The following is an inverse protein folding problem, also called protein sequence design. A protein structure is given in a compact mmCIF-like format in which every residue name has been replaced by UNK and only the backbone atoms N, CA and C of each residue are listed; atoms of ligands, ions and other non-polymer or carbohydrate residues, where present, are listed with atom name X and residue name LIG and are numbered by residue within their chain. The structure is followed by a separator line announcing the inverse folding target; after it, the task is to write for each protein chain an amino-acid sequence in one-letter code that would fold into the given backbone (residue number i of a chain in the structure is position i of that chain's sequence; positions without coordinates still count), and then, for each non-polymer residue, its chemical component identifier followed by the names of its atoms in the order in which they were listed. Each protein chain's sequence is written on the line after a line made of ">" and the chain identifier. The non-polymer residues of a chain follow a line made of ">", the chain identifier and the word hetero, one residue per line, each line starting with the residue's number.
data_IF_897297446221
#
_entry.id   IF_897297446221
#
_cell.length_a   1.000
_cell.length_b   1.000
_cell.length_c   1.000
_cell.angle_alpha   90.00
_cell.angle_beta   90.00
_cell.angle_gamma   90.00
#
_symmetry.space_group_name_H-M   'P 1'
#
loop_
_entity.id
_entity.type
_entity.pdbx_description
1 polymer ?
#
# COMPACT_ATOMS: atom_id res chain seq x y z
N UNK A 1 0.72 3.78 17.90
CA UNK A 1 -0.04 2.03 17.71
C UNK A 1 1.14 1.14 16.99
N UNK A 2 1.88 0.76 17.51
CA UNK A 2 2.38 -0.96 16.43
C UNK A 2 2.21 -1.36 15.59
N UNK A 3 2.57 -1.53 14.58
CA UNK A 3 2.27 -2.47 13.55
C UNK A 3 1.23 -4.06 14.08
N UNK A 4 1.86 -4.72 14.97
CA UNK A 4 1.28 -5.71 15.68
C UNK A 4 0.19 -5.12 16.36
N UNK A 5 0.14 -4.37 17.02
CA UNK A 5 -1.17 -3.83 18.10
C UNK A 5 -2.19 -3.88 17.01
N UNK A 6 -2.09 -3.11 15.79
CA UNK A 6 -3.01 -2.82 14.75
C UNK A 6 -3.86 -4.39 14.53
N UNK A 7 -2.73 -4.92 14.23
CA UNK A 7 -2.99 -6.68 13.63
C UNK A 7 -3.86 -7.44 14.30
N UNK A 8 -3.24 -7.20 15.90
CA UNK A 8 -4.06 -7.75 17.23
C UNK A 8 -5.39 -7.48 17.33
N UNK A 9 -5.50 -6.17 17.19
CA UNK A 9 -6.53 -5.41 17.32
C UNK A 9 -8.09 -5.72 16.45
N UNK A 10 -7.30 -5.87 14.85
CA UNK A 10 -8.53 -6.15 14.21
C UNK A 10 -8.92 -8.09 14.90
N UNK A 11 -8.18 -9.02 14.57
CA UNK A 11 -8.44 -10.08 15.10
C UNK A 11 -9.36 -10.35 16.16
N UNK A 12 -9.21 -9.24 17.54
CA UNK A 12 -9.86 -9.18 18.66
C UNK A 12 -11.00 -8.78 18.35
N UNK A 13 -11.23 -7.57 17.47
CA UNK A 13 -12.37 -7.06 17.20
C UNK A 13 -13.06 -7.91 16.37
N UNK A 14 -13.10 -9.28 15.31
CA UNK A 14 -13.38 -9.96 14.68
C UNK A 14 -13.94 -10.77 15.93
N UNK A 15 -12.88 -11.35 16.62
CA UNK A 15 -13.37 -12.72 18.06
C UNK A 15 -14.46 -11.80 18.75
N UNK A 16 -14.89 -10.71 18.83
CA UNK A 16 -15.62 -10.03 19.94
C UNK A 16 -17.15 -9.73 18.95
N UNK A 17 -16.99 -9.28 17.77
CA UNK A 17 -18.27 -9.27 16.63
C UNK A 17 -18.67 -10.46 16.63
N UNK A 18 -17.62 -11.51 16.53
CA UNK A 18 -18.65 -13.15 16.06
C UNK A 18 -19.14 -13.78 17.85
N UNK A 19 -18.58 -13.39 19.10
CA UNK A 19 -18.61 -13.90 20.29
C UNK A 19 -19.44 -12.81 21.11
N UNK A 20 -19.18 -11.60 21.29
CA UNK A 20 -19.87 -10.57 21.78
C UNK A 20 -21.31 -10.71 22.32
N UNK A 21 -21.43 -10.19 23.53
CA UNK A 21 -23.05 -9.89 24.33
C UNK A 21 -23.59 -9.02 23.02
N UNK A 22 -24.87 -8.83 23.09
CA UNK A 22 -25.47 -8.14 21.70
C UNK A 22 -25.39 -6.12 21.93
N UNK A 23 -24.62 -5.87 22.68
CA UNK A 23 -24.50 -4.47 22.63
C UNK A 23 -22.70 -4.18 22.19
N UNK A 24 -21.61 -5.21 23.33
CA UNK A 24 -20.30 -5.47 21.80
C UNK A 24 -20.48 -5.76 20.75
N UNK A 25 -21.25 -6.88 20.20
CA UNK A 25 -21.43 -7.27 19.41
C UNK A 25 -21.52 -6.50 18.08
N UNK A 26 -22.34 -5.42 18.37
CA UNK A 26 -22.97 -4.41 17.21
C UNK A 26 -21.58 -3.17 17.79
N UNK A 27 -21.12 -2.59 18.14
CA UNK A 27 -19.67 -1.63 18.58
C UNK A 27 -18.76 -2.43 18.04
N UNK A 28 -18.61 -4.07 18.10
CA UNK A 28 -17.29 -4.59 17.03
C UNK A 28 -17.74 -4.62 15.87
N UNK A 29 -18.70 -4.66 15.71
CA UNK A 29 -19.35 -4.93 14.05
C UNK A 29 -19.22 -3.39 13.56
N UNK A 30 -19.37 -2.50 13.92
CA UNK A 30 -19.17 -1.27 13.10
C UNK A 30 -17.49 -0.76 13.37
N UNK A 31 -16.44 -1.42 14.86
CA UNK A 31 -15.41 -0.93 14.57
C UNK A 31 -14.60 -1.75 13.59
N UNK A 32 -14.88 -3.18 13.26
CA UNK A 32 -14.72 -3.88 12.27
C UNK A 32 -15.00 -3.55 11.00
N UNK A 33 -16.32 -3.08 10.49
CA UNK A 33 -16.21 -2.71 9.49
C UNK A 33 -14.88 -1.37 8.86
N UNK A 34 -15.30 -0.70 9.80
CA UNK A 34 -14.82 0.81 9.74
C UNK A 34 -12.80 0.20 9.53
N UNK A 35 -12.31 -0.83 10.20
CA UNK A 35 -10.73 -1.52 9.90
C UNK A 35 -10.75 -2.17 8.73
N UNK A 36 -11.85 -3.20 8.45
CA UNK A 36 -11.69 -3.92 7.01
C UNK A 36 -11.84 -2.82 6.24
N UNK A 37 -12.35 -1.45 6.22
CA UNK A 37 -12.23 -0.55 5.22
C UNK A 37 -10.73 0.41 4.90
N UNK A 38 -10.40 0.45 6.12
CA UNK A 38 -8.99 1.11 6.49
C UNK A 38 -8.33 0.63 5.30
N UNK A 39 -8.01 -1.32 6.16
CA UNK A 39 -7.02 -2.17 5.45
C UNK A 39 -7.32 -2.39 4.15
N UNK A 40 -8.75 -2.44 3.47
CA UNK A 40 -8.73 -3.51 2.41
C UNK A 40 -9.29 -5.07 2.71
N UNK A 41 -9.58 -4.98 3.24
CA UNK A 41 -10.03 -6.39 4.28
C UNK A 41 -11.08 -6.91 3.96
N UNK A 42 -11.46 -7.68 3.25
CA UNK A 42 -13.22 -8.09 2.94
C UNK A 42 -13.65 -9.50 4.02
N UNK A 43 -15.04 -9.67 3.99
CA UNK A 43 -15.28 -10.95 4.63
C UNK A 43 -15.09 -12.18 4.34
N UNK A 44 -14.58 -12.06 2.98
CA UNK A 44 -14.50 -13.53 1.91
C UNK A 44 -12.61 -14.09 3.01
N UNK A 45 -11.67 -12.72 3.77
CA UNK A 45 -10.73 -13.00 4.45
C UNK A 45 -10.99 -13.58 5.84
N UNK A 46 -11.52 -13.00 6.12
CA UNK A 46 -11.87 -13.39 7.57
C UNK A 46 -12.27 -14.38 8.15
N UNK A 47 -12.49 -15.71 6.55
CA UNK A 47 -12.98 -17.25 7.28
C UNK A 47 -12.23 -18.39 7.74
N UNK A 48 -12.62 -19.06 7.67
CA UNK A 48 -11.53 -20.19 8.55
C UNK A 48 -10.14 -20.40 7.98
N UNK A 49 -9.36 -20.72 8.89
CA UNK A 49 -7.47 -20.58 8.74
C UNK A 49 -7.31 -21.65 8.52
N UNK A 50 -7.92 -21.47 6.79
CA UNK A 50 -7.38 -22.38 5.71
C UNK A 50 -6.42 -21.56 4.41
N UNK A 51 -5.22 -22.27 4.28
CA UNK A 51 -5.01 -21.35 2.89
C UNK A 51 -5.23 -21.65 1.58
N UNK A 52 -5.83 -20.35 1.36
CA UNK A 52 -6.36 -20.44 0.03
C UNK A 52 -6.24 -18.95 -0.44
N UNK A 53 -6.54 -19.03 -1.94
CA UNK A 53 -5.81 -18.11 -2.91
C UNK A 53 -6.85 -16.66 -2.22
N UNK A 54 -5.80 -15.25 -2.24
CA UNK A 54 -6.06 -14.33 -1.93
C UNK A 54 -5.76 -13.05 -3.08
N UNK A 55 -6.93 -12.02 -3.56
CA UNK A 55 -5.87 -11.39 -4.74
C UNK A 55 -5.70 -9.98 -4.08
N UNK A 56 -5.20 -9.02 -4.65
CA UNK A 56 -4.72 -8.20 -4.38
C UNK A 56 -4.29 -7.21 -5.61
N UNK A 57 -4.98 -6.08 -5.10
CA UNK A 57 -4.80 -4.87 -5.85
C UNK A 57 -3.46 -4.04 -5.80
N UNK A 58 -2.76 -3.46 -6.44
CA UNK A 58 -1.60 -3.20 -6.36
C UNK A 58 -1.33 -1.87 -6.71
N UNK A 59 -2.27 -1.75 -7.37
CA UNK A 59 -2.13 -0.31 -8.28
C UNK A 59 -0.83 0.17 -9.21
N UNK A 60 -0.06 0.88 -8.67
CA UNK A 60 1.32 1.63 -9.55
C UNK A 60 2.43 0.32 -9.70
N UNK A 61 2.82 -0.20 -10.63
CA UNK A 61 3.75 -1.08 -10.53
C UNK A 61 5.17 -0.93 -9.52
N UNK A 62 5.31 0.45 -8.95
CA UNK A 62 6.18 0.48 -7.99
C UNK A 62 5.81 -0.05 -6.48
N UNK A 63 4.45 -0.30 -6.61
CA UNK A 63 3.89 -0.76 -5.06
C UNK A 63 3.83 -2.41 -5.33
N UNK A 64 4.03 -2.90 -6.63
CA UNK A 64 4.24 -4.68 -6.71
C UNK A 64 5.73 -4.57 -6.51
N UNK A 65 6.96 -3.99 -6.49
CA UNK A 65 8.06 -4.12 -6.19
C UNK A 65 8.12 -4.47 -4.39
N UNK A 66 7.24 -3.22 -3.76
CA UNK A 66 7.12 -3.01 -2.19
C UNK A 66 6.16 -4.31 -1.99
N UNK A 67 5.31 -4.52 -2.18
CA UNK A 67 4.05 -5.76 -1.81
C UNK A 67 5.52 -7.16 -2.23
N UNK A 68 5.92 -7.77 -2.80
CA UNK A 68 6.97 -8.71 -3.37
C UNK A 68 7.88 -8.54 -2.07
N UNK A 69 8.80 -8.00 -2.13
CA UNK A 69 9.89 -7.56 -1.03
C UNK A 69 8.98 -7.86 0.68
N UNK A 70 7.90 -6.91 1.08
CA UNK A 70 7.20 -7.30 2.21
C UNK A 70 6.72 -9.22 2.58
N UNK A 71 5.91 -9.28 1.17
CA UNK A 71 5.72 -11.12 0.89
C UNK A 71 6.95 -11.68 1.62
N UNK A 72 8.64 -11.88 0.63
CA UNK A 72 9.18 -12.58 0.86
C UNK A 72 10.16 -12.18 2.23
N UNK A 73 9.79 -11.14 2.67
CA UNK A 73 9.92 -10.62 4.38
C UNK A 73 9.38 -11.68 5.34
N UNK A 74 8.11 -11.75 5.26
CA UNK A 74 7.16 -12.19 5.86
C UNK A 74 6.98 -13.84 5.66
N UNK A 75 7.16 -14.26 4.48
CA UNK A 75 7.13 -15.82 4.45
C UNK A 75 8.10 -16.58 3.57
N UNK A 76 9.24 -15.94 3.37
CA UNK A 76 10.12 -16.55 2.89
C UNK A 76 9.75 -16.53 1.39
N UNK A 77 10.88 -16.70 0.53
CA UNK A 77 11.39 -16.13 -0.75
C UNK A 77 10.41 -18.04 -1.86
N UNK A 78 10.56 -19.06 -0.89
CA UNK A 78 9.91 -20.39 -1.42
C UNK A 78 8.38 -19.80 -1.72
N UNK A 79 7.42 -19.32 -1.11
CA UNK A 79 6.01 -18.94 -1.30
C UNK A 79 6.22 -18.07 -2.55
N UNK A 80 5.38 -18.38 -3.52
CA UNK A 80 5.08 -17.36 -4.66
C UNK A 80 3.99 -16.42 -4.72
N UNK A 81 4.43 -15.36 -5.47
CA UNK A 81 3.46 -14.50 -5.60
C UNK A 81 2.80 -14.52 -7.03
N UNK A 82 1.84 -14.75 -7.19
CA UNK A 82 1.22 -15.00 -8.86
C UNK A 82 1.24 -13.41 -9.20
N UNK A 83 1.89 -13.10 -10.97
CA UNK A 83 1.23 -12.18 -11.55
C UNK A 83 0.15 -12.26 -12.37
N UNK A 84 -1.00 -11.80 -11.63
CA UNK A 84 -2.23 -12.17 -12.33
C UNK A 84 -2.52 -11.96 -13.81
N UNK A 85 -1.63 -10.41 -13.91
CA UNK A 85 -1.58 -9.47 -15.75
C UNK A 85 -1.07 -10.87 -16.46
N UNK A 86 -0.09 -11.19 -16.19
CA UNK A 86 1.12 -12.39 -16.84
C UNK A 86 0.49 -13.99 -16.62
N UNK A 87 -0.23 -13.83 -16.33
CA UNK A 87 -1.24 -15.10 -16.35
C UNK A 87 -1.71 -15.41 -17.46
N UNK A 88 -1.88 -16.57 -18.20
CA UNK A 88 -2.46 -16.96 -19.86
C UNK A 88 -4.16 -16.65 -19.54
N UNK A 89 -5.02 -16.46 -20.34
CA UNK A 89 -5.96 -16.50 -20.33
C UNK A 89 -6.90 -17.31 -19.93
N UNK A 90 -6.67 -18.71 -19.67
CA UNK A 90 -7.34 -19.99 -19.11
C UNK A 90 -6.99 -19.74 -17.90
N UNK A 91 -6.19 -19.19 -17.02
CA UNK A 91 -5.85 -19.37 -15.87
C UNK A 91 -6.47 -18.31 -15.38
N UNK A 92 -6.87 -17.32 -15.63
CA UNK A 92 -7.46 -15.92 -15.45
C UNK A 92 -9.03 -16.27 -15.02
N UNK A 93 -9.33 -17.36 -16.22
CA UNK A 93 -10.57 -17.69 -16.76
C UNK A 93 -11.39 -19.01 -15.03
N UNK A 94 -10.33 -19.67 -14.95
CA UNK A 94 -10.39 -20.32 -13.55
C UNK A 94 -10.54 -19.86 -12.13
N UNK A 95 -9.41 -18.96 -12.42
CA UNK A 95 -9.53 -17.70 -10.80
C UNK A 95 -10.83 -16.60 -11.10
N UNK A 96 -11.51 -16.40 -12.38
CA UNK A 96 -12.86 -16.05 -12.20
C UNK A 96 -13.46 -16.50 -12.22
N UNK A 97 -13.70 -17.72 -12.57
CA UNK A 97 -15.01 -18.63 -12.31
C UNK A 97 -15.07 -19.02 -10.49
N UNK A 98 -13.67 -19.12 -9.98
CA UNK A 98 -13.65 -19.50 -8.29
C UNK A 98 -14.33 -17.96 -7.86
N UNK A 99 -14.70 -17.11 -8.29
CA UNK A 99 -15.08 -16.21 -7.81
C UNK A 99 -13.68 -14.78 -7.47
N UNK A 100 -12.55 -15.42 -7.87
CA UNK A 100 -11.54 -14.13 -7.95
C UNK A 100 -11.39 -13.21 -8.47
N UNK A 101 -12.34 -13.33 -9.30
CA UNK A 101 -12.05 -12.41 -10.45
C UNK A 101 -12.44 -10.63 -10.76
N UNK A 102 -11.37 -10.35 -9.46
CA UNK A 102 -11.37 -8.73 -9.80
C UNK A 102 -10.44 -8.03 -10.70
N UNK A 103 -11.25 -7.50 -11.50
CA UNK A 103 -11.01 -7.02 -13.38
C UNK A 103 -9.35 -6.05 -13.10
N UNK A 104 -9.32 -5.40 -11.71
CA UNK A 104 -8.48 -4.90 -11.44
C UNK A 104 -7.40 -5.54 -10.33
N UNK A 105 -7.26 -6.79 -10.29
CA UNK A 105 -6.55 -7.60 -9.25
C UNK A 105 -4.78 -7.05 -10.21
N UNK A 106 -3.96 -7.82 -9.14
CA UNK A 106 -2.47 -7.53 -9.61
C UNK A 106 -1.69 -8.41 -9.51
N UNK A 107 -1.91 -9.20 -8.28
CA UNK A 107 -1.69 -10.35 -7.92
C UNK A 107 -1.94 -10.90 -7.13
N UNK A 108 -1.67 -12.66 -7.17
CA UNK A 108 -2.81 -13.29 -6.27
C UNK A 108 -1.62 -13.97 -5.15
N UNK A 109 -1.66 -14.86 -4.17
CA UNK A 109 -1.14 -15.23 -3.17
C UNK A 109 -1.82 -16.25 -2.04
N UNK A 110 -1.03 -17.01 -1.76
CA UNK A 110 -1.65 -18.23 -1.01
C UNK A 110 -1.41 -18.06 0.63
N UNK A 111 -2.35 -17.93 1.49
CA UNK A 111 -2.46 -17.65 2.74
C UNK A 111 -3.10 -17.74 3.60
N UNK A 112 -3.34 -17.71 4.90
CA UNK A 112 -4.54 -17.80 5.53
C UNK A 112 -5.06 -16.71 6.05
N UNK A 113 -6.41 -16.61 6.21
CA UNK A 113 -7.00 -15.43 6.47
C UNK A 113 -6.25 -14.35 7.48
N UNK A 114 -5.52 -15.08 8.48
CA UNK A 114 -4.80 -13.84 9.76
C UNK A 114 -3.53 -13.72 8.59
N UNK A 115 -2.52 -14.23 7.95
CA UNK A 115 -1.51 -14.06 7.02
C UNK A 115 -1.85 -13.10 6.18
N UNK A 116 -3.19 -13.33 5.63
CA UNK A 116 -3.44 -12.07 4.66
C UNK A 116 -3.94 -10.79 5.22
N UNK A 117 -4.61 -10.53 6.44
CA UNK A 117 -5.02 -9.44 7.26
C UNK A 117 -3.66 -9.10 7.75
N UNK A 118 -2.56 -9.42 8.09
CA UNK A 118 -1.11 -9.20 9.01
C UNK A 118 -0.77 -8.47 7.29
N UNK A 119 -0.51 -9.29 6.29
CA UNK A 119 0.22 -8.58 4.73
C UNK A 119 -0.64 -7.24 4.89
N UNK A 120 -1.65 -7.36 4.50
CA UNK A 120 -2.43 -6.47 3.95
C UNK A 120 -2.90 -5.40 4.88
N UNK A 121 -2.47 -5.38 6.35
CA UNK A 121 -1.86 -3.97 7.37
C UNK A 121 -0.84 -3.48 7.10
N UNK A 122 0.02 -4.11 6.76
CA UNK A 122 1.57 -3.79 6.66
C UNK A 122 1.96 -3.74 5.44
N UNK A 123 0.94 -3.69 4.27
CA UNK A 123 1.59 -3.18 2.66
C UNK A 123 0.95 -1.67 2.97
N UNK A 124 -0.60 -1.65 3.50
CA UNK A 124 -1.06 -0.26 3.60
C UNK A 124 -0.39 0.57 4.54
N UNK A 125 0.44 0.30 5.57
CA UNK A 125 1.25 0.89 6.25
C UNK A 125 2.66 1.37 5.52
N UNK A 126 2.96 0.54 4.87
CA UNK A 126 4.36 0.61 3.90
C UNK A 126 4.12 1.71 2.76
N UNK A 127 2.96 1.34 2.40
CA UNK A 127 2.80 2.68 0.84
C UNK A 127 2.13 3.47 1.39
N UNK A 128 1.51 3.81 2.53
CA UNK A 128 1.37 5.19 3.13
C UNK A 128 2.48 6.11 3.56
N UNK A 129 3.82 5.18 3.85
CA UNK A 129 5.34 5.64 4.66
C UNK A 129 5.82 6.02 2.86
N UNK A 130 6.13 5.08 2.36
CA UNK A 130 6.80 5.21 0.97
C UNK A 130 5.89 6.73 -0.21
N UNK A 131 4.91 6.46 0.07
CA UNK A 131 4.49 7.39 -0.73
C UNK A 131 4.68 9.33 -0.02
N UNK A 132 4.59 8.99 0.83
CA UNK A 132 4.93 10.27 1.93
C UNK A 132 6.52 10.71 1.91
N UNK A 133 7.35 9.57 1.67
CA UNK A 133 9.11 9.77 1.27
C UNK A 133 9.51 9.89 0.33
N UNK A 134 8.32 9.48 -0.93
CA UNK A 134 8.58 9.79 -2.33
C UNK A 134 8.15 10.83 -2.53
N UNK A 135 7.14 11.45 -2.40
CA UNK A 135 6.83 13.11 -2.07
C UNK A 135 8.01 13.65 -1.94
N UNK A 136 8.59 13.93 -0.69
CA UNK A 136 10.27 14.92 -0.77
C UNK A 136 11.04 14.21 -1.92
N UNK A 137 11.79 13.19 -1.96
CA UNK A 137 12.70 12.57 -3.03
C UNK A 137 12.08 12.98 -4.20
N UNK A 138 10.66 13.64 -4.37
CA UNK A 138 10.18 14.10 -5.72
C UNK A 138 10.37 15.49 -5.74
N UNK A 139 10.55 16.38 -4.38
CA UNK A 139 10.73 17.50 -4.28
C UNK A 139 12.13 17.84 -4.68
N UNK A 140 13.27 17.69 -3.95
CA UNK A 140 14.45 17.37 -3.91
C UNK A 140 15.06 16.91 -5.43
N UNK A 141 14.48 16.51 -6.15
CA UNK A 141 14.87 15.49 -7.42
C UNK A 141 14.67 17.02 -8.15
N UNK A 142 13.22 17.75 -7.91
CA UNK A 142 13.17 18.72 -8.79
C UNK A 142 13.72 20.09 -8.66
N UNK A 143 13.98 20.57 -6.87
CA UNK A 143 14.92 21.64 -6.52
C UNK A 143 16.25 21.44 -7.68
N UNK A 144 16.67 20.32 -7.02
CA UNK A 144 18.30 20.02 -7.89
C UNK A 144 18.74 20.23 -9.14
N UNK A 145 17.78 20.02 -9.93
CA UNK A 145 17.69 19.98 -11.51
C UNK A 145 16.53 20.64 -11.68
N UNK A 146 16.69 22.30 -10.85
CA UNK A 146 15.76 23.49 -11.51
C UNK A 146 14.73 23.46 -12.38
N UNK A 147 13.99 22.19 -11.79
CA UNK A 147 12.46 21.92 -12.39
C UNK A 147 11.54 22.76 -11.61
N UNK A 148 11.49 23.45 -10.53
CA UNK A 148 10.48 23.91 -10.12
C UNK A 148 10.10 24.66 -10.62
N UNK A 149 8.69 24.77 -10.91
CA UNK A 149 7.69 26.14 -11.96
C UNK A 149 7.53 26.93 -10.80
N UNK A 150 7.88 28.43 -10.01
CA UNK A 150 7.55 28.92 -9.47
C UNK A 150 5.69 29.29 -10.17
N UNK A 151 4.97 28.80 -8.75
CA UNK A 151 3.64 29.04 -8.93
C UNK A 151 3.36 30.31 -8.15
N UNK A 152 2.29 30.80 -9.07
CA UNK A 152 2.50 32.17 -8.57
C UNK A 152 0.94 32.16 -7.21
N UNK A 153 1.13 31.40 -6.13
CA UNK A 153 0.64 30.97 -5.41
C UNK A 153 0.81 31.78 -4.29
N UNK A 154 -0.51 32.86 -3.86
CA UNK A 154 -0.35 33.38 -2.64
C UNK A 154 0.17 32.50 -1.48
N UNK A 155 0.97 33.82 -0.77
CA UNK A 155 1.25 33.31 0.65
C UNK A 155 0.59 32.44 1.29
N UNK A 156 -0.45 31.17 1.31
CA UNK A 156 -0.68 30.67 2.42
C UNK A 156 0.48 30.40 3.62
N UNK A 157 -0.19 30.80 4.78
CA UNK A 157 0.75 30.13 5.76
C UNK A 157 0.98 28.77 5.81
N UNK A 158 2.76 28.95 5.94
CA UNK A 158 3.55 27.17 5.65
C UNK A 158 3.43 26.58 7.09
N UNK A 159 2.77 25.29 7.16
CA UNK A 159 2.74 24.74 7.90
C UNK A 159 3.90 24.09 8.77
N UNK A 160 3.98 23.73 9.68
CA UNK A 160 5.47 23.27 10.24
C UNK A 160 5.69 21.66 9.85
N UNK A 161 4.71 21.03 9.39
CA UNK A 161 4.89 19.86 8.37
C UNK A 161 5.00 20.03 7.16
N UNK A 162 5.16 21.10 6.73
CA UNK A 162 5.16 21.62 5.27
C UNK A 162 6.64 21.96 5.24
N UNK A 163 7.22 22.35 6.71
CA UNK A 163 8.28 23.44 6.73
C UNK A 163 9.72 22.40 7.09
N UNK A 164 9.11 21.66 7.78
CA UNK A 164 9.93 19.49 7.99
C UNK A 164 10.17 19.21 6.37
N UNK A 165 9.35 18.82 5.69
CA UNK A 165 9.25 18.35 4.13
C UNK A 165 10.34 19.12 3.64
N UNK A 166 10.18 20.59 3.47
CA UNK A 166 10.96 21.21 3.04
C UNK A 166 12.63 20.82 3.34
N UNK A 167 13.07 20.88 4.87
CA UNK A 167 13.77 21.01 5.42
C UNK A 167 14.50 19.28 4.83
N UNK A 168 13.67 18.21 5.13
CA UNK A 168 14.12 16.86 4.08
C UNK A 168 14.46 16.88 3.03
N UNK A 169 13.74 17.77 2.19
CA UNK A 169 13.76 17.87 0.64
C UNK A 169 15.32 18.54 0.61
N UNK A 170 15.81 19.37 0.77
CA UNK A 170 16.84 19.97 1.05
C UNK A 170 18.33 19.38 1.61
N UNK A 171 17.81 19.13 2.49
CA UNK A 171 19.35 17.52 2.20
C UNK A 171 19.14 16.86 1.64
N UNK A 172 17.97 16.21 0.97
CA UNK A 172 18.25 14.79 -0.23
C UNK A 172 18.41 15.70 -1.44
N UNK A 173 18.29 16.66 -1.82
CA UNK A 173 18.46 17.31 -3.03
C UNK A 173 20.49 17.16 -2.61
N UNK A 174 21.06 17.45 -1.92
CA UNK A 174 22.33 17.80 -1.62
C UNK A 174 22.97 16.46 -2.31
N UNK A 175 22.47 15.08 -1.91
CA UNK A 175 23.02 13.55 -2.80
C UNK A 175 22.69 13.62 -3.79
N UNK A 176 21.71 14.18 -4.45
CA UNK A 176 21.13 13.60 -5.67
C UNK A 176 21.97 14.48 -6.85
N UNK A 177 22.57 13.79 -7.96
CA UNK A 177 22.91 14.47 -9.06
C UNK A 177 22.30 15.16 -9.41
N UNK A 178 22.97 16.23 -9.99
CA UNK A 178 22.26 17.30 -10.75
C UNK A 178 22.25 17.05 -12.78
N UNK A 179 21.22 16.81 -13.11
CA UNK A 179 21.83 16.30 -15.12
C UNK A 179 22.02 17.37 -15.47
N UNK A 180 22.88 17.27 -16.14
CA UNK A 180 22.93 18.45 -17.41
C UNK A 180 22.55 17.72 -18.57
N UNK A 181 21.92 18.37 -19.12
CA UNK A 181 21.20 18.47 -20.13
C UNK A 181 21.11 19.86 -21.32
N UNK A 182 22.11 19.44 -22.09
CA UNK A 182 22.10 20.56 -23.39
C UNK A 182 20.96 20.56 -24.03
N UNK A 183 20.63 21.59 -24.44
CA UNK A 183 19.68 22.15 -25.30
C UNK A 183 20.10 21.99 -27.27
N UNK A 184 18.71 20.72 -27.28
CA UNK A 184 19.01 20.38 -28.38
C UNK A 184 18.33 20.69 -29.39
N UNK A 185 17.24 22.07 -29.45
CA UNK A 185 16.94 22.79 -29.88
C UNK A 185 17.20 24.28 -29.62
N UNK A 186 17.71 25.16 -30.43
CA UNK A 186 17.75 26.94 -30.57
C UNK A 186 16.51 27.08 -30.76
N UNK A 187 15.58 27.89 -30.01
CA UNK A 187 14.44 28.32 -29.99
C UNK A 187 14.98 29.72 -30.90
N UNK A 188 14.55 30.11 -32.01
CA UNK A 188 15.36 31.21 -32.59
C UNK A 188 13.69 32.02 -32.10
#
# INVERSE_FOLDING_TARGET
>A
MTQQQIIDRILKVKALADRGTDGEREAAAGLLKELMEKYHITDADLGEEIPKMHIIQLGDPIFKHLFVQLHSKMFGKERPVYDIRKMHKKDKKILSDAGYGDKDADAAIECTPSEFIEIRTLFSIYKEDFERQFKVFRYAYYDRNDLLIESSKEQSEVTEEELERYRKAALMSMVIDKKEIHKMIERG
#
